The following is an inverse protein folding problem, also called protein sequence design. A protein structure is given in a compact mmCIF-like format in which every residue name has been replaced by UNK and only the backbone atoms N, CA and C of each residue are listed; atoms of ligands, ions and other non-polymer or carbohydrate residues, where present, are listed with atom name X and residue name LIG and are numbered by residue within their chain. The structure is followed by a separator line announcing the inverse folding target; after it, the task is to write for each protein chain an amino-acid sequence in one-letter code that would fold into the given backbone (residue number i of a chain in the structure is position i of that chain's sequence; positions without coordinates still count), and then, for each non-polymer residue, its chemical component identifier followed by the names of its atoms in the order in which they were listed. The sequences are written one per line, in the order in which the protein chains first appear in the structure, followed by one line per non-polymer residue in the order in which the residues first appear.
data_IF_834655346580
#
_entry.id   IF_834655346580
#
_cell.length_a   1.000
_cell.length_b   1.000
_cell.length_c   1.000
_cell.angle_alpha   90.00
_cell.angle_beta   90.00
_cell.angle_gamma   90.00
#
_symmetry.space_group_name_H-M   'P 1'
#
loop_
_entity.id
_entity.type
_entity.pdbx_description
1 polymer ?
#
# COMPACT_ATOMS: atom_id res chain seq x y z
N UNK A 1 -6.40 -12.85 11.99
CA UNK A 1 -6.26 -14.37 12.43
C UNK A 1 -7.26 -14.44 13.43
N UNK A 2 -7.67 -13.49 13.97
CA UNK A 2 -9.15 -13.60 14.82
C UNK A 2 -10.07 -13.43 13.54
N UNK A 3 -9.97 -12.24 13.01
CA UNK A 3 -11.12 -12.41 11.70
C UNK A 3 -11.53 -14.13 10.69
N UNK A 4 -10.42 -14.19 10.58
CA UNK A 4 -10.32 -15.37 10.23
C UNK A 4 -11.20 -17.05 10.51
N UNK A 5 -10.78 -16.74 12.06
CA UNK A 5 -11.25 -17.95 13.21
C UNK A 5 -13.06 -17.47 12.97
N UNK A 6 -12.99 -16.03 13.37
CA UNK A 6 -14.74 -15.51 13.45
C UNK A 6 -15.62 -15.89 12.50
N UNK A 7 -14.51 -15.92 10.83
CA UNK A 7 -15.56 -15.92 9.86
C UNK A 7 -15.96 -17.59 9.78
N UNK A 8 -14.95 -18.32 9.99
CA UNK A 8 -14.97 -20.17 10.01
C UNK A 8 -15.78 -20.37 10.79
N UNK A 9 -16.47 -19.35 11.90
CA UNK A 9 -17.74 -19.99 12.70
C UNK A 9 -19.15 -19.71 11.91
N UNK A 10 -19.36 -18.98 10.62
CA UNK A 10 -20.11 -18.50 10.31
C UNK A 10 -20.33 -19.10 8.90
N UNK A 11 -20.62 -20.13 8.88
CA UNK A 11 -20.99 -20.90 7.86
C UNK A 11 -22.87 -21.52 8.01
N UNK A 12 -23.11 -20.92 6.97
CA UNK A 12 -24.83 -21.00 6.66
C UNK A 12 -24.83 -22.35 5.63
N UNK A 13 -26.21 -22.47 5.56
CA UNK A 13 -26.79 -23.50 4.58
C UNK A 13 -26.98 -22.70 3.74
N UNK A 14 -27.31 -22.17 3.23
CA UNK A 14 -27.50 -21.04 2.08
C UNK A 14 -26.28 -20.63 1.33
N UNK A 15 -26.16 -20.97 -0.04
CA UNK A 15 -25.07 -20.38 -0.59
C UNK A 15 -24.62 -18.82 -1.04
N UNK A 16 -26.00 -18.47 -1.17
CA UNK A 16 -25.84 -16.76 -0.89
C UNK A 16 -25.41 -16.08 -0.04
N UNK A 17 -25.47 -16.79 1.42
CA UNK A 17 -25.12 -16.07 2.77
C UNK A 17 -23.79 -16.50 2.49
N UNK A 18 -23.33 -17.76 2.64
CA UNK A 18 -21.68 -18.10 2.55
C UNK A 18 -21.47 -17.20 1.24
N UNK A 19 -21.19 -16.45 0.25
CA UNK A 19 -21.30 -15.74 -0.97
C UNK A 19 -20.87 -14.31 -0.17
N UNK A 20 -21.82 -13.62 0.40
CA UNK A 20 -21.80 -12.56 1.31
C UNK A 20 -20.92 -12.86 2.07
N UNK A 21 -20.81 -13.34 3.29
CA UNK A 21 -20.06 -13.71 4.10
C UNK A 21 -18.53 -13.77 3.48
N UNK A 22 -18.21 -14.30 2.73
CA UNK A 22 -16.45 -14.69 1.80
C UNK A 22 -16.34 -13.29 1.50
N UNK A 23 -17.27 -12.42 0.88
CA UNK A 23 -17.42 -11.49 0.06
C UNK A 23 -16.67 -9.92 0.91
N UNK A 24 -17.73 -9.88 1.91
CA UNK A 24 -17.57 -8.51 3.06
C UNK A 24 -15.71 -9.61 4.12
N UNK A 25 -15.43 -11.03 4.15
CA UNK A 25 -14.34 -11.09 5.03
C UNK A 25 -13.17 -10.58 3.91
N UNK A 26 -13.37 -11.18 2.41
CA UNK A 26 -12.17 -10.83 1.29
C UNK A 26 -12.00 -9.44 1.56
N UNK A 27 -12.82 -8.59 1.70
CA UNK A 27 -12.90 -6.70 1.77
C UNK A 27 -11.86 -6.65 3.10
N UNK A 28 -12.58 -6.91 4.13
CA UNK A 28 -11.90 -6.60 5.01
C UNK A 28 -10.41 -7.21 5.04
N UNK A 29 -10.11 -8.60 5.50
CA UNK A 29 -8.64 -8.81 5.19
C UNK A 29 -7.83 -8.26 3.84
N UNK A 30 -8.55 -7.56 2.46
CA UNK A 30 -7.43 -7.30 2.40
C UNK A 30 -7.60 -5.65 2.39
N UNK A 31 -8.02 -5.00 2.98
CA UNK A 31 -8.38 -3.75 3.80
C UNK A 31 -7.09 -4.08 4.71
N UNK A 32 -6.92 -4.71 5.83
CA UNK A 32 -6.21 -4.69 7.02
C UNK A 32 -4.69 -5.34 6.51
N UNK A 33 -4.90 -6.02 5.13
CA UNK A 33 -3.26 -6.25 4.67
C UNK A 33 -2.58 -4.89 4.05
N UNK A 34 -3.73 -3.73 3.42
CA UNK A 34 -3.62 -3.05 2.67
C UNK A 34 -3.27 -1.52 3.63
N UNK A 35 -3.66 -1.46 5.28
CA UNK A 35 -3.67 -1.02 6.97
C UNK A 35 -1.69 -1.41 6.98
N UNK A 36 -1.17 -2.91 7.21
CA UNK A 36 -0.33 -3.16 7.66
C UNK A 36 0.98 -2.66 7.34
N UNK A 37 1.03 -2.57 5.27
CA UNK A 37 1.25 -2.16 4.50
C UNK A 37 2.37 -0.97 4.73
N UNK A 38 1.26 -0.29 5.57
CA UNK A 38 2.03 1.23 5.55
C UNK A 38 2.82 1.15 7.06
N UNK A 39 2.74 0.23 7.88
CA UNK A 39 3.36 -0.38 8.67
C UNK A 39 5.49 -0.57 7.81
N UNK A 40 4.97 -1.04 6.98
CA UNK A 40 6.44 -1.84 6.11
C UNK A 40 6.98 -0.04 5.27
N UNK A 41 6.06 -0.01 5.05
CA UNK A 41 6.31 1.74 4.41
C UNK A 41 7.85 2.39 5.54
N UNK A 42 7.12 2.68 6.72
CA UNK A 42 7.87 3.52 7.98
C UNK A 42 9.23 2.47 8.09
N UNK A 43 8.77 1.48 8.16
CA UNK A 43 9.98 0.38 8.08
C UNK A 43 10.86 1.11 6.91
N UNK A 44 10.78 1.02 5.91
CA UNK A 44 11.41 1.57 4.68
C UNK A 44 12.56 2.97 5.15
N UNK A 45 12.03 3.41 6.13
CA UNK A 45 12.59 4.83 6.49
C UNK A 45 13.12 4.58 7.96
N UNK A 46 13.09 3.19 8.71
CA UNK A 46 13.75 2.66 9.65
C UNK A 46 13.04 3.38 11.11
N UNK A 47 11.49 3.45 11.19
CA UNK A 47 11.11 4.42 11.73
C UNK A 47 9.85 3.57 12.74
N UNK A 48 10.77 1.88 12.62
CA UNK A 48 9.36 0.97 13.47
C UNK A 48 10.45 0.73 14.70
N UNK A 49 12.15 0.50 14.71
CA UNK A 49 12.77 0.30 16.03
C UNK A 49 14.29 1.18 15.95
N UNK A 50 14.62 1.56 17.08
CA UNK A 50 15.80 2.19 16.85
C UNK A 50 17.10 1.27 15.88
N UNK A 51 17.19 0.12 16.18
CA UNK A 51 17.62 -1.06 15.81
C UNK A 51 17.52 -1.20 14.82
N UNK A 52 18.19 -0.76 13.06
CA UNK A 52 18.26 -1.13 11.86
C UNK A 52 18.03 -2.53 11.57
N UNK A 53 18.65 -3.43 12.11
CA UNK A 53 18.12 -5.15 12.10
C UNK A 53 17.20 -5.28 12.49
N UNK A 54 16.87 -5.07 13.46
CA UNK A 54 15.29 -5.26 14.23
C UNK A 54 13.78 -4.84 13.45
N UNK A 55 14.38 -3.70 13.07
CA UNK A 55 13.54 -3.03 11.97
C UNK A 55 13.13 -3.92 10.59
N UNK A 56 14.42 -4.16 10.27
CA UNK A 56 14.35 -4.60 9.08
C UNK A 56 13.50 -6.41 9.37
N UNK A 57 14.02 -7.10 10.41
CA UNK A 57 13.88 -8.77 10.76
C UNK A 57 12.10 -8.21 11.15
N UNK A 58 11.53 -7.50 11.95
CA UNK A 58 10.14 -7.05 11.95
C UNK A 58 9.70 -7.04 11.25
N UNK A 59 9.79 -6.03 9.88
CA UNK A 59 9.01 -5.90 8.79
C UNK A 59 9.13 -6.64 7.59
N UNK A 60 10.40 -7.69 7.92
CA UNK A 60 10.30 -9.03 6.60
C UNK A 60 9.15 -10.19 7.48
N UNK A 61 9.46 -10.35 8.53
CA UNK A 61 8.43 -11.45 9.54
C UNK A 61 7.05 -11.25 9.28
N UNK A 62 6.62 -9.87 10.33
CA UNK A 62 5.43 -9.53 10.08
C UNK A 62 4.43 -9.20 8.66
N UNK A 63 5.03 -8.56 8.43
CA UNK A 63 4.79 -7.73 6.93
C UNK A 63 4.76 -8.12 5.23
N UNK A 64 6.31 -8.64 5.58
CA UNK A 64 6.88 -8.84 4.00
C UNK A 64 6.44 -10.08 3.46
N UNK A 65 6.35 -11.40 4.71
CA UNK A 65 5.57 -12.46 4.78
C UNK A 65 4.22 -12.18 3.89
N UNK A 66 3.55 -11.55 4.48
CA UNK A 66 2.31 -11.01 3.62
C UNK A 66 2.19 -11.26 2.43
N UNK A 67 3.12 -10.56 1.61
CA UNK A 67 3.54 -9.90 0.24
C UNK A 67 4.62 -10.25 -0.13
N UNK A 68 5.39 -11.30 0.27
CA UNK A 68 6.30 -11.92 -1.00
C UNK A 68 7.23 -10.34 -1.59
N UNK A 69 7.54 -9.22 -0.25
CA UNK A 69 8.39 -8.61 -0.53
C UNK A 69 9.65 -8.30 0.66
N UNK A 70 10.36 -8.06 0.53
CA UNK A 70 11.94 -7.99 1.33
C UNK A 70 11.86 -6.20 1.09
N UNK A 71 12.29 -5.89 2.59
CA UNK A 71 12.52 -4.24 2.97
C UNK A 71 12.95 -3.65 2.41
N UNK A 72 14.47 -4.26 2.16
CA UNK A 72 15.66 -3.92 1.35
C UNK A 72 15.60 -3.54 -0.13
N UNK A 73 14.51 -4.75 -0.79
CA UNK A 73 14.31 -3.74 -1.93
C UNK A 73 13.50 -3.19 -2.51
N UNK A 74 12.20 -2.67 -1.19
CA UNK A 74 11.21 -2.03 -0.84
C UNK A 74 12.14 -0.40 -0.90
N UNK A 75 12.92 -0.69 0.42
CA UNK A 75 13.62 0.54 0.63
C UNK A 75 14.22 1.55 -0.58
N UNK A 76 14.94 0.48 -1.84
CA UNK A 76 15.66 1.26 -2.70
C UNK A 76 14.48 1.98 -3.43
N UNK A 77 13.56 0.80 -3.79
CA UNK A 77 11.93 1.46 -5.01
C UNK A 77 11.61 2.85 -4.45
N UNK A 78 11.13 2.58 -2.95
CA UNK A 78 10.90 3.71 -2.24
C UNK A 78 11.50 5.09 -2.36
N UNK A 79 12.73 4.96 -1.90
CA UNK A 79 13.38 6.21 -1.30
C UNK A 79 13.84 6.82 -3.29
N UNK A 80 13.66 6.06 -4.26
CA UNK A 80 13.38 6.56 -5.59
C UNK A 80 11.75 7.21 -5.98
N UNK A 81 10.90 6.94 -5.66
CA UNK A 81 9.64 7.36 -5.16
C UNK A 81 10.00 8.92 -4.64
N UNK A 82 10.54 8.87 -3.01
CA UNK A 82 10.38 10.34 -2.59
C UNK A 82 11.62 11.16 -3.41
N UNK A 83 12.75 10.79 -3.98
CA UNK A 83 13.08 11.76 -5.14
C UNK A 83 12.74 12.13 -6.04
N UNK A 84 11.84 11.19 -7.40
CA UNK A 84 11.45 11.23 -8.47
C UNK A 84 10.12 11.36 -8.12
N UNK A 85 9.39 11.69 -7.30
CA UNK A 85 8.37 11.77 -7.05
C UNK A 85 7.62 12.47 -7.85
N UNK A 86 6.46 12.28 -8.72
CA UNK A 86 5.54 12.83 -10.41
C UNK A 86 6.48 13.25 -11.26
N UNK A 87 7.41 12.43 -11.56
CA UNK A 87 9.04 12.18 -12.54
C UNK A 87 8.46 11.20 -13.27
N UNK A 88 8.65 11.20 -14.38
CA UNK A 88 9.23 9.71 -15.31
C UNK A 88 9.73 8.61 -14.74
N UNK A 89 10.64 9.58 -13.55
CA UNK A 89 11.48 8.14 -13.14
C UNK A 89 10.70 8.15 -11.51
N UNK A 90 9.76 8.05 -11.33
CA UNK A 90 9.31 7.77 -9.76
C UNK A 90 8.35 6.50 -10.53
N UNK A 91 9.04 5.59 -9.18
CA UNK A 91 8.49 4.25 -9.34
C UNK A 91 7.41 3.48 -8.86
N UNK A 92 7.04 4.64 -8.18
CA UNK A 92 5.40 4.33 -7.39
C UNK A 92 4.37 5.35 -8.37
N UNK A 93 4.55 5.00 -9.74
CA UNK A 93 3.56 6.03 -10.28
C UNK A 93 2.24 5.56 -10.95
N UNK A 94 1.46 4.37 -9.79
CA UNK A 94 0.50 4.09 -9.82
C UNK A 94 -1.09 5.42 -9.83
N UNK A 95 -0.46 6.36 -9.13
CA UNK A 95 -1.09 7.45 -9.43
C UNK A 95 -1.34 8.34 -10.73
N UNK A 96 -0.51 8.03 -11.80
CA UNK A 96 -0.35 8.18 -13.26
C UNK A 96 -1.36 8.19 -13.98
N UNK A 97 -2.19 6.91 -13.55
CA UNK A 97 -3.71 6.61 -13.74
C UNK A 97 -4.17 7.10 -13.69
N UNK A 98 -5.51 7.11 -14.73
CA UNK A 98 -6.97 7.63 -14.35
C UNK A 98 -7.68 6.49 -13.21
N UNK A 99 -8.88 7.27 -12.60
CA UNK A 99 -9.65 6.59 -11.90
C UNK A 99 -10.83 6.22 -12.51
N UNK A 100 -10.65 5.41 -13.47
CA UNK A 100 -11.60 4.54 -14.44
C UNK A 100 -11.81 3.34 -14.57
N UNK A 101 -12.77 2.63 -15.46
CA UNK A 101 -12.90 1.29 -15.45
C UNK A 101 -12.36 0.70 -15.52
N UNK A 102 -10.53 1.02 -16.08
CA UNK A 102 -9.66 0.08 -16.45
C UNK A 102 -8.54 -0.41 -15.18
N UNK A 103 -8.98 0.97 -14.29
CA UNK A 103 -8.43 1.35 -12.73
C UNK A 103 -9.22 -0.17 -12.00
N UNK A 104 -10.41 -0.39 -12.23
CA UNK A 104 -11.01 -0.94 -11.27
C UNK A 104 -10.69 -2.49 -11.98
N UNK A 105 -10.36 -2.83 -13.11
CA UNK A 105 -10.56 -4.03 -13.74
C UNK A 105 -9.27 -4.53 -13.47
N UNK A 106 -7.93 -4.09 -13.29
CA UNK A 106 -6.52 -4.62 -13.11
C UNK A 106 -6.19 -4.32 -12.34
N UNK A 107 -6.76 -3.66 -11.15
CA UNK A 107 -6.65 -3.75 -10.01
C UNK A 107 -7.06 -5.37 -9.43
N UNK A 108 -8.35 -5.06 -9.40
CA UNK A 108 -9.40 -6.61 -8.99
C UNK A 108 -8.52 -7.78 -9.64
N UNK A 109 -8.18 -7.53 -10.69
CA UNK A 109 -7.54 -9.11 -11.98
C UNK A 109 -6.00 -9.34 -11.22
N UNK A 110 -5.80 -8.49 -10.83
CA UNK A 110 -4.28 -8.48 -10.13
C UNK A 110 -2.92 -8.15 -11.12
N UNK A 111 -4.09 -7.55 -12.33
CA UNK A 111 -2.54 -6.94 -13.51
C UNK A 111 -2.11 -6.03 -13.09
N UNK A 112 -2.07 -5.23 -12.55
CA UNK A 112 -1.66 -4.01 -11.76
C UNK A 112 -0.76 -4.65 -11.00
N UNK A 113 -0.63 -5.29 -9.89
CA UNK A 113 0.20 -5.85 -9.39
C UNK A 113 1.18 -6.59 -10.13
N UNK A 114 0.97 -7.10 -10.69
CA UNK A 114 2.02 -7.71 -11.81
C UNK A 114 3.04 -6.31 -12.80
N UNK A 115 2.27 -5.41 -13.20
CA UNK A 115 2.65 -4.72 -13.88
C UNK A 115 3.93 -3.47 -12.66
N UNK A 116 3.40 -3.54 -11.87
CA UNK A 116 4.01 -2.81 -10.42
C UNK A 116 5.44 -3.93 -10.38
N UNK A 117 5.13 -5.27 -10.15
CA UNK A 117 6.32 -5.68 -9.76
C UNK A 117 7.35 -5.98 -10.62
N UNK A 118 7.27 -6.29 -12.10
CA UNK A 118 8.14 -6.02 -13.21
C UNK A 118 8.78 -4.74 -13.32
N UNK A 119 8.22 -3.71 -13.10
CA UNK A 119 9.03 -2.82 -13.31
C UNK A 119 9.63 -2.32 -12.13
N UNK A 120 9.15 -2.85 -10.83
CA UNK A 120 10.42 -2.81 -9.66
C UNK A 120 11.50 -3.20 -10.05
N UNK A 121 11.14 -4.53 -10.07
CA UNK A 121 12.50 -5.51 -10.82
C UNK A 121 13.02 -5.49 -11.27
N UNK A 122 13.19 -4.63 -12.50
CA UNK A 122 13.89 -4.08 -14.01
C UNK A 122 14.94 -2.93 -12.95
N UNK A 123 14.18 -2.06 -11.96
CA UNK A 123 14.82 -1.09 -11.31
C UNK A 123 15.86 -0.84 -10.36
N UNK A 124 15.45 -2.48 -9.30
CA UNK A 124 16.15 -2.77 -8.29
C UNK A 124 17.87 -4.19 -9.24
N UNK A 125 17.45 -4.35 -10.78
CA UNK A 125 18.19 -5.34 -11.38
C UNK A 125 19.56 -4.17 -12.06
N UNK A 126 19.28 -2.97 -12.33
CA UNK A 126 19.52 -1.83 -12.82
C UNK A 126 21.03 -1.07 -11.41
N UNK A 127 20.30 -1.32 -10.31
CA UNK A 127 21.23 -0.87 -9.36
C UNK A 127 22.38 -2.11 -8.91
N UNK A 128 23.55 -2.19 -9.94
CA UNK A 128 24.76 -3.01 -9.75
C UNK A 128 24.96 -4.08 -8.50
N UNK A 129 24.98 -2.17 -7.66
CA UNK A 129 26.59 -2.60 -6.30
C UNK A 129 26.29 -3.64 -5.41
N UNK A 130 24.10 -4.14 -5.10
CA UNK A 130 24.04 -4.63 -4.33
C UNK A 130 22.94 -5.51 -4.73
N UNK A 131 23.17 -6.02 -6.19
CA UNK A 131 22.43 -6.67 -6.66
C UNK A 131 22.11 -8.71 -6.19
N UNK A 132 23.20 -9.30 -5.48
CA UNK A 132 23.43 -10.52 -5.04
C UNK A 132 22.58 -10.69 -3.50
N UNK A 133 22.90 -9.53 -3.08
CA UNK A 133 22.22 -9.52 -1.71
C UNK A 133 20.36 -9.07 -1.43
N UNK A 134 20.01 -8.84 -2.42
CA UNK A 134 18.80 -8.03 -3.20
C UNK A 134 18.11 -9.42 -3.57
N UNK A 135 19.17 -9.99 -4.31
CA UNK A 135 18.13 -11.20 -5.19
C UNK A 135 17.99 -12.28 -4.22
N UNK A 136 19.10 -12.27 -3.33
CA UNK A 136 18.38 -13.17 -2.15
C UNK A 136 18.02 -12.96 -0.85
N UNK A 137 17.05 -11.41 -0.88
CA UNK A 137 16.41 -11.21 -0.11
C UNK A 137 14.78 -11.58 -0.89
N UNK A 138 15.10 -11.15 -2.26
CA UNK A 138 13.31 -11.22 -3.08
C UNK A 138 13.25 -12.93 -2.94
N UNK A 139 14.00 -13.12 -3.17
CA UNK A 139 13.57 -15.27 -3.47
C UNK A 139 12.99 -15.30 -1.89
N UNK A 140 14.05 -15.47 -0.69
CA UNK A 140 13.76 -15.62 0.43
C UNK A 140 12.79 -15.43 1.12
N UNK A 141 12.11 -14.02 0.66
CA UNK A 141 11.09 -13.36 0.98
C UNK A 141 9.42 -14.16 0.28
N UNK A 142 10.04 -14.30 -1.05
CA UNK A 142 9.12 -14.90 -2.34
C UNK A 142 8.75 -16.07 -1.75
N UNK A 143 9.93 -16.72 -1.46
CA UNK A 143 10.03 -18.37 -0.88
C UNK A 143 8.45 -18.43 0.45
N UNK A 144 9.33 -17.72 1.56
CA UNK A 144 8.73 -17.80 2.95
C UNK A 144 7.09 -17.25 2.78
N UNK A 145 6.74 -16.20 1.78
CA UNK A 145 5.56 -15.93 1.51
C UNK A 145 4.85 -17.13 1.26
N UNK A 146 4.51 -17.63 -0.20
CA UNK A 146 4.71 -18.65 -0.51
C UNK A 146 4.36 -20.01 0.41
N UNK A 147 5.03 -20.45 0.92
CA UNK A 147 4.89 -21.02 2.40
C UNK A 147 4.19 -20.96 2.87
N UNK A 148 3.80 -19.37 3.42
CA UNK A 148 3.03 -18.89 4.52
C UNK A 148 1.40 -18.87 4.02
N UNK A 149 0.98 -18.35 2.82
CA UNK A 149 -0.13 -18.34 2.18
C UNK A 149 -0.45 -20.29 1.75
N UNK A 150 0.40 -21.31 1.54
CA UNK A 150 0.36 -22.55 1.23
C UNK A 150 -0.20 -23.29 2.20
N UNK A 151 0.41 -22.95 3.60
CA UNK A 151 0.17 -23.49 4.84
C UNK A 151 -1.48 -22.83 5.22
N UNK A 152 -1.93 -21.32 5.03
CA UNK A 152 -3.13 -21.61 5.25
C UNK A 152 -3.86 -22.17 4.26
N UNK A 153 -3.83 -22.31 2.96
CA UNK A 153 -4.70 -22.98 2.47
C UNK A 153 -5.36 -23.89 2.55
N UNK A 154 -3.95 -24.50 3.09
CA UNK A 154 -3.83 -26.26 2.90
C UNK A 154 -5.08 -26.65 4.89
N UNK A 155 -4.47 -25.88 5.34
CA UNK A 155 -5.41 -25.53 7.30
C UNK A 155 -6.58 -25.17 6.53
N UNK A 156 -7.16 -24.18 6.09
CA UNK A 156 -8.68 -24.14 5.84
C UNK A 156 -9.20 -25.15 4.83
N UNK A 157 -8.17 -26.24 4.06
CA UNK A 157 -8.87 -26.95 3.64
C UNK A 157 -9.26 -28.29 4.43
N UNK A 158 -8.11 -28.63 5.17
CA UNK A 158 -8.33 -29.63 6.06
C UNK A 158 -9.33 -29.19 7.14
N UNK A 159 -10.00 -28.21 7.27
CA UNK A 159 -11.10 -27.64 7.98
C UNK A 159 -12.20 -27.44 7.30
N UNK A 160 -12.21 -28.05 6.74
CA UNK A 160 -13.98 -27.95 5.08
C UNK A 160 -14.32 -26.13 5.11
N UNK A 161 -13.41 -25.08 5.69
CA UNK A 161 -13.50 -23.95 5.17
C UNK A 161 -13.28 -23.60 4.36
N UNK A 162 -13.81 -23.76 2.52
CA UNK A 162 -13.71 -23.78 1.38
C UNK A 162 -14.07 -21.80 1.12
N UNK A 163 -15.25 -21.42 1.77
CA UNK A 163 -15.37 -20.09 1.76
C UNK A 163 -14.55 -19.14 2.13
N UNK A 164 -13.94 -19.33 2.92
CA UNK A 164 -12.84 -18.67 3.90
C UNK A 164 -11.58 -18.46 3.29
N UNK A 165 -11.53 -19.48 2.18
CA UNK A 165 -10.35 -20.16 1.81
C UNK A 165 -9.92 -18.94 0.19
N UNK A 166 -11.46 -19.10 -0.26
CA UNK A 166 -11.80 -17.96 -1.36
C UNK A 166 -11.49 -16.70 -1.22
N UNK A 167 -12.15 -16.62 0.47
CA UNK A 167 -12.05 -14.93 0.75
C UNK A 167 -10.74 -14.18 0.96
N UNK A 168 -9.70 -15.36 1.46
CA UNK A 168 -8.14 -15.23 1.56
C UNK A 168 -8.03 -14.98 0.09
N UNK A 169 -8.22 -15.63 -0.67
CA UNK A 169 -7.53 -15.75 -2.30
C UNK A 169 -7.82 -14.35 -2.90
N UNK A 170 -9.23 -13.93 -2.63
CA UNK A 170 -9.92 -12.49 -3.09
C UNK A 170 -8.92 -11.59 -2.45
N UNK A 171 -8.66 -11.81 -0.95
CA UNK A 171 -7.98 -10.39 0.14
C UNK A 171 -7.15 -10.32 -0.76
N UNK A 172 -5.93 -11.62 -0.85
CA UNK A 172 -4.68 -10.90 -1.29
C UNK A 172 -4.43 -11.04 -2.84
N UNK A 173 -4.84 -11.25 -3.37
CA UNK A 173 -5.13 -11.28 -5.06
C UNK A 173 -6.03 -10.02 -5.41
N UNK A 174 -6.91 -9.88 -4.76
CA UNK A 174 -7.59 -8.23 -5.57
C UNK A 174 -8.08 -7.31 -4.35
N UNK A 175 -8.69 -7.36 -3.38
CA UNK A 175 -8.48 -6.54 -2.85
C UNK A 175 -7.28 -5.61 -2.28
N UNK A 176 -6.14 -6.37 -1.55
CA UNK A 176 -5.15 -5.43 -0.94
C UNK A 176 -4.64 -4.96 -2.36
N UNK A 177 -4.27 -5.55 -3.21
CA UNK A 177 -3.93 -4.41 -3.93
C UNK A 177 -4.54 -3.35 -4.49
N UNK A 178 -6.00 -3.46 -4.81
CA UNK A 178 -6.95 -2.88 -4.82
C UNK A 178 -6.59 -1.18 -4.12
N UNK A 179 -6.43 -1.32 -2.77
CA UNK A 179 -6.92 -0.85 -1.77
C UNK A 179 -5.18 -0.06 -1.38
N UNK A 180 -4.32 -0.94 -1.69
CA UNK A 180 -3.09 -0.05 -1.60
C UNK A 180 -3.00 0.83 -2.85
N UNK A 181 -3.52 0.66 -3.90
CA UNK A 181 -2.98 1.98 -5.49
C UNK A 181 -4.11 2.34 -5.29
N UNK A 182 -5.02 2.40 -4.80
CA UNK A 182 -6.39 3.24 -4.61
C UNK A 182 -5.96 4.30 -3.93
N UNK A 183 -4.92 3.96 -2.85
CA UNK A 183 -4.55 5.26 -1.11
C UNK A 183 -3.43 5.73 -2.04
N UNK A 184 -2.14 5.37 -2.89
CA UNK A 184 -1.36 6.11 -3.49
C UNK A 184 -1.95 6.87 -4.38
N UNK A 185 -3.30 6.58 -5.36
CA UNK A 185 -3.73 7.27 -6.56
C UNK A 185 -4.25 8.35 -5.66
N UNK A 186 -5.12 8.44 -4.17
CA UNK A 186 -5.87 9.71 -3.73
C UNK A 186 -4.91 10.18 -3.11
N UNK A 187 -3.48 9.81 -2.65
CA UNK A 187 -2.55 10.64 -2.30
C UNK A 187 -1.89 11.37 -3.17
N UNK A 188 -1.19 11.47 -4.12
CA UNK A 188 -0.68 12.06 -5.34
C UNK A 188 -1.26 12.09 -6.71
N UNK A 189 -2.55 11.81 -6.90
CA UNK A 189 -2.72 12.30 -8.31
C UNK A 189 -3.30 14.05 -8.13
N UNK A 190 -3.10 14.83 -9.13
CA UNK A 190 -3.23 15.83 -9.20
C UNK A 190 -4.93 16.02 -9.19
N UNK A 191 -5.23 16.89 -8.93
CA UNK A 191 -6.82 17.48 -9.39
C UNK A 191 -7.18 17.74 -10.70
N UNK A 192 -5.82 18.27 -10.76
CA UNK A 192 -6.04 19.04 -12.22
C UNK A 192 -5.17 17.70 -13.73
N UNK A 193 -4.95 16.71 -13.02
CA UNK A 193 -4.69 15.54 -13.88
C UNK A 193 -5.98 15.46 -14.90
N UNK A 194 -5.43 15.06 -16.23
CA UNK A 194 -5.91 14.67 -17.39
C UNK A 194 -6.29 13.57 -17.51
N UNK A 195 -6.97 12.81 -18.63
CA UNK A 195 -7.19 11.51 -19.27
C UNK A 195 -6.09 11.52 -20.71
N UNK A 196 -6.54 12.94 -20.97
CA UNK A 196 -6.00 12.90 -22.21
C UNK A 196 -4.10 12.99 -21.91
N UNK A 197 -3.90 13.14 -21.24
CA UNK A 197 -2.09 13.18 -20.70
C UNK A 197 -1.68 12.76 -21.13
N UNK A 198 -0.38 11.81 -21.55
CA UNK A 198 0.20 10.35 -21.24
C UNK A 198 1.50 10.78 -19.99
N UNK A 199 1.54 10.74 -18.94
CA UNK A 199 1.89 10.72 -17.87
C UNK A 199 3.32 9.67 -18.06
N UNK A 200 3.04 9.01 -18.68
CA UNK A 200 4.57 7.93 -18.91
C UNK A 200 5.23 8.66 -19.53
N UNK A 201 5.22 9.85 -19.99
CA UNK A 201 6.41 11.11 -20.85
C UNK A 201 6.24 12.05 -20.51
N UNK A 202 5.29 12.74 -19.50
CA UNK A 202 5.39 13.90 -18.74
C UNK A 202 5.23 13.75 -17.61
N UNK A 203 6.11 14.94 -16.94
CA UNK A 203 5.95 15.09 -15.77
C UNK A 203 4.36 15.27 -14.98
N UNK A 204 4.36 14.78 -13.65
CA UNK A 204 2.69 14.76 -13.05
C UNK A 204 2.59 16.16 -12.40
N UNK A 205 3.94 16.15 -12.09
CA UNK A 205 4.04 17.12 -10.68
C UNK A 205 4.12 16.27 -9.09
N UNK A 206 4.97 17.20 -8.20
CA UNK A 206 5.28 16.81 -7.41
C UNK A 206 3.58 17.27 -6.43
N UNK A 207 3.18 16.11 -5.88
CA UNK A 207 1.48 16.60 -5.03
C UNK A 207 1.73 15.46 -4.01
N UNK A 208 1.30 15.92 -2.96
CA UNK A 208 1.20 14.86 -1.71
C UNK A 208 -0.05 15.64 -0.90
N UNK A 209 -0.52 15.34 -0.14
CA UNK A 209 -1.56 15.73 0.46
C UNK A 209 -1.79 14.88 1.89
N UNK A 210 -2.50 16.77 2.84
CA UNK A 210 -2.39 15.62 4.04
C UNK A 210 -4.01 15.73 4.63
N UNK A 211 -4.20 14.70 4.80
CA UNK A 211 -6.02 14.09 4.96
C UNK A 211 -6.68 14.94 6.36
N UNK A 212 -7.67 14.29 7.28
CA UNK A 212 -8.23 14.88 8.23
C UNK A 212 -7.95 14.27 9.42
N UNK A 213 -8.64 14.52 10.36
CA UNK A 213 -8.44 13.14 11.24
C UNK A 213 -9.82 11.90 11.77
N UNK A 214 -10.54 11.87 10.86
CA UNK A 214 -11.09 11.24 11.38
C UNK A 214 -11.11 9.76 11.20
N UNK A 215 -12.12 8.67 11.65
CA UNK A 215 -11.93 7.41 11.56
C UNK A 215 -11.56 6.83 10.48
N UNK A 216 -11.97 7.32 9.70
CA UNK A 216 -11.38 6.85 8.07
C UNK A 216 -10.71 7.11 7.64
N UNK A 217 -10.21 9.03 7.62
CA UNK A 217 -8.60 9.31 7.33
C UNK A 217 -7.99 8.14 8.37
N UNK A 218 -7.73 8.29 9.49
CA UNK A 218 -6.74 7.63 10.58
C UNK A 218 -6.62 6.40 10.29
N UNK A 219 -7.89 5.70 9.69
CA UNK A 219 -7.85 4.11 9.06
C UNK A 219 -7.01 3.74 7.80
N UNK A 220 -7.56 4.49 6.60
CA UNK A 220 -7.49 4.60 5.30
C UNK A 220 -5.88 4.99 4.87
N UNK A 221 -5.38 6.24 6.09
CA UNK A 221 -4.09 6.60 6.05
C UNK A 221 -3.25 6.41 7.48
N UNK A 222 -3.32 4.96 7.80
CA UNK A 222 -2.75 4.64 8.69
C UNK A 222 -1.18 4.63 8.52
N UNK A 223 -0.35 4.69 9.83
CA UNK A 223 1.03 4.61 10.03
C UNK A 223 1.16 6.49 9.62
N UNK A 224 0.54 7.28 9.51
CA UNK A 224 0.62 9.14 9.68
C UNK A 224 0.32 9.28 7.75
N UNK A 225 0.04 8.01 7.26
CA UNK A 225 -0.10 8.29 5.64
C UNK A 225 -1.29 9.43 5.50
N UNK A 226 -2.33 9.46 6.49
CA UNK A 226 -3.12 10.39 6.75
C UNK A 226 -2.85 12.27 6.59
N UNK A 227 -1.01 12.09 7.04
CA UNK A 227 -0.28 13.11 6.89
C UNK A 227 0.99 12.83 5.75
N UNK A 228 0.67 12.46 4.54
CA UNK A 228 1.45 11.93 3.59
C UNK A 228 2.41 12.96 3.04
N UNK A 229 1.68 14.34 3.15
CA UNK A 229 2.75 15.31 2.76
C UNK A 229 4.09 15.66 3.59
N UNK A 230 3.70 15.51 4.83
CA UNK A 230 4.70 15.76 6.27
C UNK A 230 5.80 14.66 5.82
N UNK A 231 5.46 13.37 5.38
CA UNK A 231 5.90 12.47 5.41
C UNK A 231 7.15 12.53 4.34
N UNK A 232 6.58 12.92 3.23
CA UNK A 232 7.64 13.72 1.87
C UNK A 232 8.28 14.75 2.33
N UNK A 233 8.09 15.61 3.23
CA UNK A 233 9.14 17.14 3.84
C UNK A 233 10.23 16.44 4.67
N UNK A 234 9.81 14.88 5.35
CA UNK A 234 11.01 14.90 6.51
C UNK A 234 10.53 12.73 6.75
N UNK A 235 11.09 12.43 5.52
CA UNK A 235 10.34 10.90 6.14
C UNK A 235 11.51 9.90 7.29
N UNK A 236 12.26 10.98 7.83
CA UNK A 236 12.98 10.28 8.89
C UNK A 236 12.42 10.42 10.15
N UNK A 237 11.30 11.38 10.38
CA UNK A 237 10.37 11.42 11.12
C UNK A 237 9.13 10.55 11.28
N UNK A 238 9.14 9.95 12.33
CA UNK A 238 8.22 8.82 12.47
C UNK A 238 7.16 9.03 12.60
N UNK A 239 5.92 8.61 12.07
CA UNK A 239 4.66 8.59 11.72
C UNK A 239 3.84 8.98 13.47
N UNK A 240 4.44 8.31 14.83
CA UNK A 240 3.74 9.27 15.81
C UNK A 240 3.98 10.71 15.87
N UNK A 241 5.16 10.65 15.54
CA UNK A 241 5.46 12.75 15.76
C UNK A 241 5.00 13.20 14.46
N UNK A 242 4.63 13.16 13.55
CA UNK A 242 4.07 14.09 12.59
C UNK A 242 3.13 14.78 13.09
N UNK A 243 2.33 14.95 14.14
CA UNK A 243 1.37 15.86 14.89
C UNK A 243 2.40 16.51 15.46
N UNK A 244 3.46 16.46 16.08
CA UNK A 244 4.55 17.48 16.16
C UNK A 244 5.40 18.77 15.32
N UNK A 245 5.49 17.59 14.64
CA UNK A 245 6.00 18.46 13.01
C UNK A 245 5.32 19.11 12.63
N UNK A 246 3.78 18.90 12.29
CA UNK A 246 2.50 19.68 11.78
C UNK A 246 2.73 20.89 12.53
N UNK A 247 2.61 20.87 13.72
CA UNK A 247 2.57 22.15 14.41
C UNK A 247 3.76 23.10 14.50
N UNK A 248 5.09 22.51 14.70
CA UNK A 248 6.17 23.64 14.11
C UNK A 248 5.97 23.90 12.78
N UNK A 249 5.43 22.90 11.68
CA UNK A 249 5.78 23.91 10.62
C UNK A 249 4.74 25.11 10.30
N UNK A 250 3.51 24.68 11.19
CA UNK A 250 2.60 25.70 10.85
C UNK A 250 3.09 26.98 11.40
N UNK A 251 3.94 27.15 12.40
CA UNK A 251 4.65 28.44 12.97
C UNK A 251 5.45 28.94 12.11
N UNK A 252 6.08 28.49 10.54
CA UNK A 252 6.81 28.55 9.85
C UNK A 252 6.10 29.21 8.41
N UNK A 253 7.06 29.94 7.45
CA UNK A 253 6.74 30.03 6.11
C UNK A 253 5.83 28.93 5.26
N UNK A 254 5.99 28.07 5.89
CA UNK A 254 5.64 26.78 5.36
C UNK A 254 3.87 26.39 6.24
N UNK A 255 3.73 26.85 7.09
CA UNK A 255 2.20 27.13 7.35
C UNK A 255 1.29 27.38 6.25
N UNK A 256 1.18 28.52 5.39
CA UNK A 256 0.71 28.65 3.95
C UNK A 256 0.18 27.74 3.09
N UNK A 257 1.39 26.99 2.95
CA UNK A 257 1.56 25.60 2.00
C UNK A 257 1.02 24.41 2.81
N UNK A 258 1.17 24.34 3.59
CA UNK A 258 0.44 22.87 4.65
C UNK A 258 -0.91 22.93 4.72
N UNK A 259 -1.48 24.36 5.17
CA UNK A 259 -2.85 24.32 5.01
C UNK A 259 -3.49 23.73 3.54
N UNK A 260 -2.87 24.52 2.45
CA UNK A 260 -3.68 24.47 1.45
C UNK A 260 -3.56 23.25 0.51
N UNK A 261 -2.77 22.11 1.42
CA UNK A 261 -2.65 21.07 1.03
C UNK A 261 -3.64 19.76 1.46
N UNK A 262 -4.17 20.52 2.37
CA UNK A 262 -5.52 20.03 3.45
C UNK A 262 -6.42 19.12 2.57
N UNK A 263 -6.75 18.15 2.41
CA UNK A 263 -8.19 16.79 1.98
C UNK A 263 -8.52 15.91 2.84
N UNK A 264 -10.05 16.03 1.84
CA UNK A 264 -10.44 14.64 2.45
C UNK A 264 -10.45 13.35 1.70
N UNK A 265 -9.99 12.22 1.55
CA UNK A 265 -9.93 10.77 1.29
C UNK A 265 -11.51 10.47 0.13
N UNK A 266 -12.28 10.91 0.90
CA UNK A 266 -13.46 10.90 0.08
C UNK A 266 -14.10 11.60 -0.83
N UNK A 267 -13.76 13.48 -0.44
CA UNK A 267 -13.71 13.98 -1.38
C UNK A 267 -12.79 14.10 -2.68
N UNK A 268 -11.62 13.58 -2.35
CA UNK A 268 -10.66 13.45 -3.58
C UNK A 268 -10.85 11.85 -4.39
N UNK A 269 -11.20 10.91 -3.90
CA UNK A 269 -12.15 9.84 -4.34
C UNK A 269 -12.71 10.49 -5.92
N UNK A 270 -14.11 11.20 -5.22
CA UNK A 270 -15.35 11.61 -6.08
C UNK A 270 -15.15 12.51 -6.45
N UNK A 271 -13.88 13.54 -6.44
CA UNK A 271 -13.36 14.00 -7.40
C UNK A 271 -12.47 13.61 -9.40
N UNK A 272 -11.57 12.47 -8.40
CA UNK A 272 -10.96 11.88 -9.64
C UNK A 272 -11.81 10.89 -10.23
N UNK A 273 -12.87 10.28 -9.68
CA UNK A 273 -13.76 9.58 -10.33
C UNK A 273 -14.59 10.15 -11.82
N UNK A 274 -15.50 11.23 -11.20
CA UNK A 274 -15.86 12.22 -12.33
C UNK A 274 -15.02 12.81 -13.27
N UNK A 275 -13.50 12.63 -13.13
CA UNK A 275 -13.08 12.85 -14.31
C UNK A 275 -12.05 12.22 -15.16
#
# INVERSE_FOLDING_TARGET
MVMIIASAFIQSENIVSNICIALAAAILIGYLIAYLINFFHEAAHYNITANKISNDRLANLLIGILIGQGIKNYRIVHWQHHVALGTTDDTERSYFESLDLRFFIYSFTGISALQFLSRRNKFVESKKESAEILKKEKYSQLFLALVFHIAILISLYFLAHYWIMAAWLLAVGSFYPFFNRLRQLIEHRSDNANKKINYAITSHGKLSRIFGNSILDKSFGSAGFNKHLLHHLEPSVSYTRLNELESFLKETILGTAIKGQRASYIRVFKKLLNK
#
